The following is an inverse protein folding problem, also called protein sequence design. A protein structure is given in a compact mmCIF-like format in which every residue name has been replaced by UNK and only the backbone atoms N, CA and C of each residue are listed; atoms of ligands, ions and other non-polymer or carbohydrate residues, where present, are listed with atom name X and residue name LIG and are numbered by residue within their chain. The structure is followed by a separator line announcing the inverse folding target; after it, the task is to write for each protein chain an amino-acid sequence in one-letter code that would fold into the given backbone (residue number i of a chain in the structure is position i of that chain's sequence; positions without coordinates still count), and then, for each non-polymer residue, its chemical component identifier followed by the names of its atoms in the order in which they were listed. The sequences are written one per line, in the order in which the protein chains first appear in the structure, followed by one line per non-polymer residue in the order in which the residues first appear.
data_IF_440733053947
#
_entry.id   IF_440733053947
#
_cell.length_a   1.000
_cell.length_b   1.000
_cell.length_c   1.000
_cell.angle_alpha   90.00
_cell.angle_beta   90.00
_cell.angle_gamma   90.00
#
_symmetry.space_group_name_H-M   'P 1'
#
loop_
_entity.id
_entity.type
_entity.pdbx_description
1 polymer ?
#
# COMPACT_ATOMS: atom_id res chain seq x y z
N UNK A 1 12.04 6.52 -15.46
CA UNK A 1 12.92 5.29 -16.10
C UNK A 1 14.21 5.77 -16.58
N UNK A 2 14.30 6.95 -17.20
CA UNK A 2 16.04 7.46 -17.56
C UNK A 2 17.03 7.58 -16.08
N UNK A 3 16.32 8.16 -14.90
CA UNK A 3 16.79 7.78 -13.64
C UNK A 3 17.13 6.91 -13.23
N UNK A 4 16.72 5.66 -13.16
CA UNK A 4 16.44 4.00 -12.37
C UNK A 4 16.80 2.80 -13.43
N UNK A 5 16.46 3.50 -14.66
CA UNK A 5 16.71 2.26 -15.75
C UNK A 5 18.33 1.68 -15.81
N UNK A 6 19.45 2.44 -15.47
CA UNK A 6 20.89 2.05 -15.60
C UNK A 6 20.74 1.24 -14.27
N UNK A 7 20.26 0.96 -13.17
CA UNK A 7 20.59 0.43 -12.04
C UNK A 7 20.02 -0.97 -12.35
N UNK A 8 20.21 -2.13 -11.59
CA UNK A 8 19.91 -3.32 -11.15
C UNK A 8 19.12 -3.54 -10.60
N UNK A 9 17.69 -2.89 -10.19
CA UNK A 9 17.21 -3.05 -9.24
C UNK A 9 16.04 -3.98 -9.12
N UNK A 10 16.50 -4.79 -7.76
CA UNK A 10 15.61 -6.01 -7.63
C UNK A 10 13.90 -5.79 -6.96
N UNK A 11 13.73 -4.76 -6.64
CA UNK A 11 12.71 -4.21 -5.80
C UNK A 11 12.61 -2.80 -5.70
N UNK A 12 11.46 -2.27 -6.10
CA UNK A 12 11.26 -0.88 -5.83
C UNK A 12 9.92 -1.07 -4.84
N UNK A 13 9.96 -0.28 -3.14
CA UNK A 13 8.88 -0.24 -2.71
C UNK A 13 8.44 1.22 -2.84
N UNK A 14 7.10 1.46 -2.87
CA UNK A 14 6.66 3.09 -3.09
C UNK A 14 5.35 3.07 -1.57
N UNK A 15 5.48 3.93 -1.14
CA UNK A 15 5.10 4.36 0.33
C UNK A 15 4.39 6.18 -0.05
N UNK A 16 2.73 6.11 0.12
CA UNK A 16 2.58 7.40 0.07
C UNK A 16 2.58 7.86 -1.11
N UNK A 17 2.94 7.26 -2.50
CA UNK A 17 2.67 7.70 -3.86
C UNK A 17 1.59 7.55 -4.51
N UNK A 18 1.25 8.98 -4.69
CA UNK A 18 -0.30 8.95 -5.27
C UNK A 18 -0.55 8.96 -6.79
N UNK A 19 0.55 9.02 -7.41
CA UNK A 19 0.09 9.16 -8.81
C UNK A 19 0.23 7.87 -9.35
N UNK A 20 -0.08 7.53 -10.82
CA UNK A 20 -0.24 6.77 -11.12
C UNK A 20 1.21 6.51 -12.24
N UNK A 21 1.77 5.23 -12.12
CA UNK A 21 2.91 4.91 -12.62
C UNK A 21 2.51 4.27 -14.24
N UNK A 22 3.22 5.00 -15.02
CA UNK A 22 3.53 4.74 -16.72
C UNK A 22 3.77 3.13 -17.45
N UNK A 23 2.94 2.89 -18.20
CA UNK A 23 2.76 1.36 -18.42
C UNK A 23 4.20 0.35 -18.57
N UNK A 24 4.56 1.45 -19.30
CA UNK A 24 6.28 1.35 -19.77
C UNK A 24 6.98 0.99 -18.53
N UNK A 25 6.96 2.27 -17.49
CA UNK A 25 7.90 1.90 -16.00
C UNK A 25 7.10 0.37 -15.41
N UNK A 26 6.00 0.44 -15.51
CA UNK A 26 4.93 -0.87 -14.47
C UNK A 26 6.08 -2.00 -15.06
N UNK A 27 5.87 -2.17 -17.11
CA UNK A 27 5.86 -3.54 -17.82
C UNK A 27 7.61 -3.70 -17.68
N UNK A 28 8.52 -2.94 -17.35
CA UNK A 28 9.68 -2.77 -16.90
C UNK A 28 10.12 -3.39 -16.06
N UNK A 29 9.49 -3.15 -14.94
CA UNK A 29 9.81 -3.69 -13.59
C UNK A 29 8.64 -4.67 -13.10
N UNK A 30 8.01 -5.27 -13.83
CA UNK A 30 6.98 -6.38 -13.64
C UNK A 30 7.42 -6.96 -12.33
N UNK A 31 6.45 -7.11 -11.62
CA UNK A 31 6.27 -7.88 -10.37
C UNK A 31 7.60 -7.93 -9.22
N UNK A 32 7.90 -6.68 -9.38
CA UNK A 32 9.58 -5.85 -8.41
C UNK A 32 8.83 -4.80 -7.85
N UNK A 33 7.41 -3.99 -8.05
CA UNK A 33 7.27 -2.97 -7.75
C UNK A 33 6.11 -3.14 -6.75
N UNK A 34 6.50 -2.68 -5.07
CA UNK A 34 5.38 -3.02 -4.14
C UNK A 34 4.50 -1.47 -3.96
N UNK A 35 3.89 -1.73 -3.56
CA UNK A 35 2.95 -0.31 -2.81
C UNK A 35 2.17 -0.38 -1.44
N UNK A 36 1.97 0.21 -0.54
CA UNK A 36 1.58 0.35 0.29
C UNK A 36 0.39 0.94 0.41
N UNK A 37 -1.45 0.63 0.56
CA UNK A 37 -2.43 1.23 0.59
C UNK A 37 -3.02 1.18 1.71
N UNK A 38 -3.26 2.08 2.70
CA UNK A 38 -3.93 2.36 3.74
C UNK A 38 -5.70 1.99 4.08
N UNK A 39 -5.67 0.95 3.63
CA UNK A 39 -7.17 0.02 3.75
C UNK A 39 -6.74 -1.36 3.35
N UNK A 40 -7.71 -2.44 3.93
CA UNK A 40 -8.04 -3.67 3.61
C UNK A 40 -8.93 -3.55 2.06
N UNK A 41 -7.65 -3.67 1.55
CA UNK A 41 -7.68 -3.73 -0.49
C UNK A 41 -8.61 -5.74 -0.39
N UNK A 42 -9.34 -5.76 -1.12
CA UNK A 42 -9.80 -4.71 -2.10
C UNK A 42 -10.63 -3.33 -1.80
N UNK A 43 -11.01 -3.19 -0.36
CA UNK A 43 -11.85 -2.68 0.21
C UNK A 43 -11.74 -1.33 -0.10
N UNK A 44 -12.14 0.29 -0.21
CA UNK A 44 -11.11 1.69 0.02
C UNK A 44 -9.90 1.76 -1.12
N UNK A 45 -10.36 1.22 -2.42
CA UNK A 45 -9.29 1.61 -2.96
C UNK A 45 -9.15 3.15 -3.63
N UNK A 46 -7.99 3.66 -3.85
CA UNK A 46 -8.13 5.15 -4.00
C UNK A 46 -7.57 6.18 -2.97
N UNK A 47 -8.17 7.55 -3.18
CA UNK A 47 -7.87 8.65 -2.18
C UNK A 47 -8.93 8.62 -0.80
N UNK A 48 -8.34 9.44 0.15
CA UNK A 48 -9.52 9.26 1.38
C UNK A 48 -9.86 7.91 2.00
N UNK A 49 -8.71 7.05 2.33
CA UNK A 49 -9.36 6.05 2.83
C UNK A 49 -9.77 5.78 4.11
N UNK A 50 -9.28 6.97 5.08
CA UNK A 50 -9.46 6.89 6.19
C UNK A 50 -10.47 7.69 6.81
N UNK A 51 -10.86 8.60 5.97
CA UNK A 51 -12.46 9.56 5.74
C UNK A 51 -13.17 9.14 5.59
N UNK A 52 -13.23 7.56 4.28
CA UNK A 52 -14.19 7.05 3.93
C UNK A 52 -14.52 5.48 5.16
N UNK A 53 -13.63 5.55 5.72
CA UNK A 53 -13.89 4.35 6.54
C UNK A 53 -14.58 4.60 7.83
N UNK A 54 -14.40 5.97 8.14
CA UNK A 54 -14.78 6.56 9.11
C UNK A 54 -16.73 7.19 8.90
N UNK A 55 -16.71 7.30 7.46
CA UNK A 55 -18.22 7.95 7.33
C UNK A 55 -18.82 6.75 7.16
N UNK A 56 -18.50 5.35 6.90
CA UNK A 56 -19.30 4.80 6.54
C UNK A 56 -19.47 3.70 8.04
N UNK A 57 -18.90 4.09 9.12
CA UNK A 57 -18.92 3.55 9.90
C UNK A 57 -18.49 2.05 10.31
N UNK A 58 -17.17 2.11 9.76
CA UNK A 58 -16.16 0.86 9.87
C UNK A 58 -15.73 0.62 11.16
N UNK A 59 -15.71 -0.91 11.61
CA UNK A 59 -15.44 -1.64 12.48
C UNK A 59 -13.87 -1.25 12.57
N UNK A 60 -13.15 -1.80 11.94
CA UNK A 60 -11.84 -2.14 11.02
C UNK A 60 -11.41 -1.45 9.92
N UNK A 61 -10.19 -1.43 9.79
CA UNK A 61 -9.34 -0.39 8.25
C UNK A 61 -8.29 -1.63 8.74
N UNK A 62 -7.51 -0.80 7.90
CA UNK A 62 -6.01 -1.45 7.62
C UNK A 62 -4.74 -1.02 6.91
N UNK A 63 -4.13 -1.59 6.43
CA UNK A 63 -2.99 -1.24 4.90
C UNK A 63 -2.48 -2.29 4.72
N UNK A 64 -2.61 -2.29 3.49
CA UNK A 64 -2.41 -3.79 2.60
C UNK A 64 -0.95 -3.16 1.79
N UNK A 65 0.26 -4.26 1.86
CA UNK A 65 1.01 -4.23 0.70
C UNK A 65 0.62 -5.40 -0.43
N UNK A 66 1.14 -4.53 -1.67
CA UNK A 66 0.78 -5.17 -2.98
C UNK A 66 1.81 -5.01 -3.94
N UNK A 67 1.94 -6.05 -4.84
CA UNK A 67 2.00 -6.07 -6.32
C UNK A 67 1.54 -4.48 -6.92
N UNK A 68 2.14 -3.94 -7.63
CA UNK A 68 2.15 -2.74 -8.38
C UNK A 68 1.51 -3.41 -9.71
N UNK A 69 0.33 -3.41 -10.49
CA UNK A 69 0.02 -3.34 -11.53
C UNK A 69 -0.48 -2.01 -12.61
N UNK A 70 -0.87 -1.83 -13.79
CA UNK A 70 -1.49 -0.90 -14.34
C UNK A 70 -2.66 -0.23 -14.15
N UNK A 71 -3.32 -1.80 -13.04
CA UNK A 71 -4.88 -1.10 -12.16
C UNK A 71 -4.52 -0.67 -11.06
N UNK A 72 -5.46 0.46 -10.55
CA UNK A 72 -5.15 1.25 -9.38
C UNK A 72 -5.49 0.15 -8.33
N UNK A 73 -4.26 -0.16 -7.85
CA UNK A 73 -4.83 -0.48 -5.93
C UNK A 73 -5.14 -2.21 -6.38
N UNK A 74 -4.80 -3.05 -7.09
CA UNK A 74 -5.25 -4.00 -8.01
C UNK A 74 -4.30 -4.82 -7.75
N UNK A 75 -3.01 -5.12 -7.36
CA UNK A 75 -2.01 -6.28 -7.94
C UNK A 75 -2.21 -6.88 -6.81
N UNK A 76 -1.60 -8.43 -6.96
CA UNK A 76 -1.58 -9.12 -5.97
C UNK A 76 -1.31 -8.69 -4.51
N UNK A 77 -1.92 -9.15 -3.32
CA UNK A 77 -1.76 -8.88 -2.25
C UNK A 77 -1.05 -9.72 -2.00
N UNK A 78 0.19 -9.06 -1.27
CA UNK A 78 1.37 -9.79 -0.05
C UNK A 78 1.15 -9.84 0.85
N UNK A 79 0.92 -8.80 1.85
CA UNK A 79 0.69 -8.80 3.38
C UNK A 79 -0.42 -7.79 3.74
N UNK A 80 -1.59 -8.35 4.68
CA UNK A 80 -2.18 -7.20 4.98
C UNK A 80 -2.02 -7.20 6.77
N UNK A 81 -2.35 -5.73 7.21
CA UNK A 81 -2.47 -5.41 8.53
C UNK A 81 -4.29 -5.34 8.92
N UNK A 82 -4.77 -5.89 9.88
CA UNK A 82 -5.97 -5.22 9.94
C UNK A 82 -6.01 -4.48 11.36
N UNK A 83 -6.40 -2.85 11.12
CA UNK A 83 -6.54 -1.91 12.52
C UNK A 83 -7.88 -1.94 13.18
N UNK A 84 -8.07 -2.10 14.22
CA UNK A 84 -9.42 -1.68 15.03
C UNK A 84 -9.71 -0.18 15.08
N UNK A 85 -10.70 0.48 14.15
CA UNK A 85 -11.19 1.49 14.81
C UNK A 85 -12.17 1.74 16.06
N UNK A 86 -12.21 2.87 16.66
CA UNK A 86 -12.36 3.16 17.83
C UNK A 86 -13.15 4.33 17.62
N UNK A 87 -14.25 4.20 18.64
CA UNK A 87 -15.44 5.77 18.49
C UNK A 87 -14.90 6.89 18.87
N UNK A 88 -13.60 7.15 19.11
CA UNK A 88 -12.29 8.14 19.52
C UNK A 88 -11.56 8.57 18.17
N UNK A 89 -11.77 7.92 17.16
CA UNK A 89 -10.71 7.96 15.99
C UNK A 89 -11.28 8.85 15.09
N UNK A 90 -10.45 9.94 14.50
CA UNK A 90 -10.63 11.02 13.15
C UNK A 90 -10.00 10.43 12.21
N UNK A 91 -10.05 10.79 11.15
CA UNK A 91 -9.52 10.73 9.63
C UNK A 91 -7.56 10.92 10.17
N UNK A 92 -7.47 12.04 10.80
CA UNK A 92 -5.65 12.15 11.33
C UNK A 92 -5.74 11.44 12.40
N UNK A 93 -6.58 10.87 13.19
CA UNK A 93 -5.80 9.81 14.59
C UNK A 93 -5.85 8.40 13.82
N UNK A 94 -6.70 8.22 12.99
CA UNK A 94 -6.55 6.63 11.77
C UNK A 94 -4.97 7.08 11.32
N UNK A 95 -5.03 7.83 10.47
CA UNK A 95 -3.91 7.62 9.76
C UNK A 95 -2.94 7.73 10.03
N UNK A 96 -2.17 8.19 11.23
CA UNK A 96 -1.18 8.33 12.60
C UNK A 96 -1.32 6.98 12.95
N UNK A 97 -2.27 6.26 13.13
CA UNK A 97 -2.07 4.92 13.70
C UNK A 97 -1.99 3.82 12.77
N UNK A 98 -2.67 4.29 11.37
CA UNK A 98 -2.25 3.25 10.53
C UNK A 98 -0.81 3.45 9.97
N UNK A 99 -0.14 4.33 10.00
CA UNK A 99 1.76 4.97 9.26
C UNK A 99 2.43 4.15 10.32
N UNK A 100 1.78 3.96 11.39
CA UNK A 100 2.66 3.11 12.20
C UNK A 100 2.84 1.51 12.47
N UNK A 101 1.68 1.14 11.49
CA UNK A 101 1.09 -0.23 11.19
C UNK A 101 2.12 -0.36 9.77
N UNK A 102 2.27 0.49 8.97
CA UNK A 102 2.75 0.73 7.72
C UNK A 102 4.07 0.27 8.13
N UNK A 103 4.68 1.20 8.56
CA UNK A 103 6.08 0.82 9.10
C UNK A 103 6.98 -0.16 9.57
N UNK A 104 5.56 -1.05 10.49
CA UNK A 104 6.23 -2.47 10.72
C UNK A 104 6.45 -3.71 9.81
N UNK A 105 4.86 -3.16 8.65
CA UNK A 105 4.94 -4.31 7.94
C UNK A 105 5.18 -4.06 6.39
N UNK A 106 5.91 -2.95 6.20
CA UNK A 106 6.85 -2.80 5.00
C UNK A 106 7.87 -3.91 5.14
N UNK A 107 8.87 -3.92 6.33
CA UNK A 107 9.96 -4.96 6.06
C UNK A 107 9.32 -6.62 6.11
N UNK A 108 8.25 -6.55 7.12
CA UNK A 108 8.45 -8.09 6.53
C UNK A 108 7.61 -8.75 5.41
N UNK A 109 6.98 -7.27 4.55
CA UNK A 109 6.61 -7.54 3.08
C UNK A 109 7.96 -8.13 2.48
N UNK A 110 8.75 -7.34 2.32
CA UNK A 110 10.23 -7.24 1.57
C UNK A 110 10.89 -9.06 2.05
N UNK A 111 10.78 -9.48 3.24
CA UNK A 111 11.44 -10.75 3.64
C UNK A 111 10.76 -11.57 3.30
N UNK A 112 8.53 -11.17 3.14
CA UNK A 112 8.42 -12.87 2.71
C UNK A 112 8.45 -12.13 0.84
N UNK A 113 8.58 -11.61 0.78
CA UNK A 113 9.25 -11.92 -1.38
C UNK A 113 10.43 -12.19 -1.34
N UNK A 114 11.25 -12.04 -0.89
CA UNK A 114 12.51 -12.37 -1.04
C UNK A 114 12.92 -14.68 -0.18
N UNK A 115 11.66 -14.98 0.51
CA UNK A 115 11.88 -15.94 1.13
C UNK A 115 12.53 -16.05 2.60
N UNK A 116 12.60 -14.53 2.77
CA UNK A 116 13.97 -14.55 4.20
C UNK A 116 12.67 -14.63 5.58
#
# INVERSE_FOLDING_TARGET
LKLIKPYDLRLICLAGYMKILSSEFIEHYRNRILNIHPSLLPKYKGLNTHKRVIMNNEKFTGCTIHYVNRFLDSGKIIIQRKVRITKKDTKNSLAKKILQHEHKLYPRAILKVFNL
#
